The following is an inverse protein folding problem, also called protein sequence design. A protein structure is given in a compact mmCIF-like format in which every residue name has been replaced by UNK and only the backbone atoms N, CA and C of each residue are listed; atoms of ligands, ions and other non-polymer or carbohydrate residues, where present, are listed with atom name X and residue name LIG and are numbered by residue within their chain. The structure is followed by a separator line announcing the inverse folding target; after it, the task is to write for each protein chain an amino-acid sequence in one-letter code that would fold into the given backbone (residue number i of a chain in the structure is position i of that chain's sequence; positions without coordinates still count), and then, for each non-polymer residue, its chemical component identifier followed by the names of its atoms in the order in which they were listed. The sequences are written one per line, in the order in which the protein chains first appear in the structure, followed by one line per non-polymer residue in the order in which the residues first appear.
data_IF_886770642560
#
_entry.id   IF_886770642560
#
_cell.length_a   1.000
_cell.length_b   1.000
_cell.length_c   1.000
_cell.angle_alpha   90.00
_cell.angle_beta   90.00
_cell.angle_gamma   90.00
#
_symmetry.space_group_name_H-M   'P 1'
#
loop_
_entity.id
_entity.type
_entity.pdbx_description
1 polymer ?
#
# COMPACT_ATOMS: atom_id res chain seq x y z
N UNK A 1 10.23 14.00 -25.57
CA UNK A 1 9.10 13.26 -24.43
C UNK A 1 10.74 13.22 -23.63
N UNK A 2 10.74 14.00 -22.48
CA UNK A 2 11.00 13.66 -21.48
C UNK A 2 11.75 12.38 -20.70
N UNK A 3 12.75 12.17 -19.89
CA UNK A 3 12.70 10.96 -19.21
C UNK A 3 11.88 11.01 -18.30
N UNK A 4 11.05 11.41 -17.42
CA UNK A 4 9.90 11.74 -16.41
C UNK A 4 8.46 11.04 -17.29
N UNK A 5 7.90 11.64 -18.50
CA UNK A 5 7.28 11.47 -19.58
C UNK A 5 7.24 10.35 -19.40
N UNK A 6 8.81 9.73 -20.72
CA UNK A 6 8.62 7.63 -20.44
C UNK A 6 8.40 6.93 -19.18
N UNK A 7 8.68 7.06 -18.50
CA UNK A 7 8.66 6.46 -17.14
C UNK A 7 7.04 6.58 -16.35
N UNK A 8 6.41 7.93 -16.38
CA UNK A 8 4.96 8.20 -16.03
C UNK A 8 4.14 6.61 -17.51
N UNK A 9 4.50 7.26 -18.69
CA UNK A 9 3.75 5.85 -19.54
C UNK A 9 4.13 4.18 -19.19
N UNK A 10 5.06 4.51 -19.04
CA UNK A 10 5.81 2.97 -18.53
C UNK A 10 5.27 2.28 -17.73
N UNK A 11 5.31 2.80 -16.41
CA UNK A 11 3.84 2.95 -15.08
C UNK A 11 3.25 2.61 -15.06
N UNK A 12 2.14 3.40 -16.10
CA UNK A 12 0.77 3.54 -16.34
C UNK A 12 0.34 2.09 -17.31
N UNK A 13 1.49 1.72 -18.18
CA UNK A 13 1.04 0.63 -18.97
C UNK A 13 1.37 -0.54 -18.12
N UNK A 14 2.15 -0.92 -17.08
CA UNK A 14 2.65 -1.55 -16.37
C UNK A 14 1.43 -1.94 -15.68
N UNK A 15 1.06 -1.12 -14.94
CA UNK A 15 -0.10 -1.13 -13.67
C UNK A 15 -1.69 -1.56 -14.12
N UNK A 16 -1.75 -0.78 -15.55
CA UNK A 16 -2.99 -1.53 -16.84
C UNK A 16 -2.95 -2.95 -16.99
N UNK A 17 -1.98 -3.81 -16.62
CA UNK A 17 -1.82 -5.07 -16.90
C UNK A 17 -2.70 -5.62 -15.56
N UNK A 18 -2.99 -5.27 -14.43
CA UNK A 18 -3.67 -5.83 -13.42
C UNK A 18 -4.51 -4.96 -12.62
N UNK A 19 -5.63 -4.72 -13.52
CA UNK A 19 -6.86 -4.41 -13.28
C UNK A 19 -7.25 -4.86 -11.79
N UNK A 20 -7.47 -5.71 -11.56
CA UNK A 20 -8.23 -6.27 -10.24
C UNK A 20 -6.80 -6.43 -9.32
N UNK A 21 -6.37 -5.51 -8.28
CA UNK A 21 -5.48 -5.53 -7.62
C UNK A 21 -5.46 -5.05 -6.39
N UNK A 22 -5.06 -5.52 -5.16
CA UNK A 22 -4.94 -4.95 -3.70
C UNK A 22 -3.37 -4.50 -3.82
N UNK A 23 -2.71 -3.41 -2.76
CA UNK A 23 -1.48 -2.72 -3.03
C UNK A 23 -1.39 -3.09 -1.09
N UNK A 24 -0.04 -3.41 -0.50
CA UNK A 24 0.17 -3.40 0.87
C UNK A 24 1.09 -2.50 0.86
N UNK A 25 0.93 -1.41 2.10
CA UNK A 25 2.43 -0.86 2.59
C UNK A 25 2.17 -0.83 4.05
N UNK A 26 3.88 -1.02 3.90
CA UNK A 26 4.22 -1.12 5.45
C UNK A 26 5.72 -0.98 5.71
N UNK A 27 6.44 -1.32 7.06
CA UNK A 27 7.56 -1.22 7.48
C UNK A 27 8.32 -2.23 6.76
N UNK A 28 9.79 -1.87 5.89
CA UNK A 28 10.45 -2.29 5.24
C UNK A 28 11.60 -3.44 6.58
N UNK A 29 10.82 -2.54 7.81
CA UNK A 29 11.92 -3.35 8.77
C UNK A 29 11.54 -4.87 9.23
N UNK A 30 9.94 -5.31 9.19
CA UNK A 30 9.75 -6.33 10.06
C UNK A 30 10.48 -7.73 9.01
N UNK A 31 10.71 -8.51 10.03
CA UNK A 31 11.54 -10.02 9.52
C UNK A 31 10.08 -10.97 9.71
N UNK A 32 10.62 -12.29 9.04
CA UNK A 32 9.13 -13.06 9.33
C UNK A 32 9.07 -14.01 10.36
N UNK A 33 9.33 -13.37 11.67
CA UNK A 33 9.17 -13.28 12.96
C UNK A 33 8.17 -12.37 13.40
N UNK A 34 7.58 -11.46 12.87
CA UNK A 34 7.22 -10.65 13.34
C UNK A 34 5.91 -10.81 12.93
N UNK A 35 5.43 -10.65 13.59
CA UNK A 35 3.79 -10.76 13.70
C UNK A 35 2.63 -10.36 12.60
N UNK A 36 3.19 -9.28 12.24
CA UNK A 36 2.50 -8.13 11.21
C UNK A 36 3.20 -8.77 10.04
N UNK A 37 4.49 -8.81 9.90
CA UNK A 37 4.87 -10.04 8.93
C UNK A 37 3.66 -11.18 8.45
N UNK A 38 3.87 -12.07 9.33
CA UNK A 38 3.09 -13.28 9.26
C UNK A 38 1.23 -13.01 8.68
N UNK A 39 1.22 -11.94 9.60
CA UNK A 39 -0.25 -11.59 9.20
C UNK A 39 -0.40 -11.02 7.94
N UNK A 40 0.51 -9.94 7.23
CA UNK A 40 0.45 -9.33 5.96
C UNK A 40 0.73 -10.77 4.79
N UNK A 41 1.03 -11.90 4.97
CA UNK A 41 1.50 -13.05 4.50
C UNK A 41 0.46 -13.89 4.26
N UNK A 42 0.16 -14.29 5.44
CA UNK A 42 -1.62 -14.88 5.37
C UNK A 42 -2.82 -14.42 4.83
N UNK A 43 -2.54 -12.94 4.69
CA UNK A 43 -4.15 -11.90 4.49
C UNK A 43 -3.59 -11.54 3.13
N UNK A 44 -2.72 -11.79 2.66
CA UNK A 44 -2.27 -11.56 1.21
C UNK A 44 -2.41 -13.18 0.10
N UNK A 45 -2.25 -14.14 0.12
CA UNK A 45 -2.29 -15.48 0.44
C UNK A 45 -3.79 -15.42 0.49
N UNK A 46 -4.79 -15.18 1.37
CA UNK A 46 -6.26 -15.40 1.25
C UNK A 46 -7.05 -14.74 0.01
N UNK A 47 -6.46 -13.76 -0.15
CA UNK A 47 -7.21 -12.34 -0.59
C UNK A 47 -6.92 -13.07 -2.15
N UNK A 48 -5.61 -13.49 -2.24
CA UNK A 48 -5.18 -14.48 -3.53
C UNK A 48 -6.20 -15.13 -4.13
N UNK A 49 -5.96 -16.38 -3.05
CA UNK A 49 -6.90 -17.35 -3.40
C UNK A 49 -8.43 -16.97 -3.48
N UNK A 50 -9.44 -16.36 -2.34
CA UNK A 50 -10.60 -16.30 -2.04
C UNK A 50 -11.21 -15.02 -2.68
N UNK A 51 -10.43 -14.27 -3.40
CA UNK A 51 -10.74 -12.69 -4.70
C UNK A 51 -10.36 -12.89 -5.95
N UNK A 52 -9.34 -13.57 -6.12
CA UNK A 52 -8.54 -13.43 -6.99
C UNK A 52 -7.57 -12.46 -7.38
N UNK A 53 -7.21 -11.78 -6.64
CA UNK A 53 -6.81 -10.48 -6.68
C UNK A 53 -4.98 -10.23 -6.74
N UNK A 54 -4.40 -9.52 -7.82
CA UNK A 54 -3.05 -9.27 -7.98
C UNK A 54 -3.05 -8.44 -6.84
N UNK A 55 -1.47 -9.06 -6.22
CA UNK A 55 -1.19 -8.20 -4.40
C UNK A 55 0.00 -7.23 -5.83
N UNK A 56 -0.05 -6.06 -5.19
CA UNK A 56 1.13 -4.84 -5.37
C UNK A 56 2.07 -4.50 -4.06
N UNK A 57 3.22 -3.91 -4.30
CA UNK A 57 3.73 -3.76 -3.19
C UNK A 57 4.79 -2.47 -3.75
N UNK A 58 5.46 -2.14 -2.67
CA UNK A 58 6.99 -1.48 -3.35
C UNK A 58 8.13 -2.37 -3.74
N UNK A 59 7.69 -3.04 -3.81
CA UNK A 59 8.82 -4.73 -3.70
C UNK A 59 9.51 -4.91 -2.97
N UNK A 60 10.03 -4.27 -2.07
CA UNK A 60 11.12 -4.34 -1.33
C UNK A 60 11.02 -5.75 -0.15
N UNK A 61 11.63 -5.23 1.33
CA UNK A 61 11.68 -5.90 2.06
C UNK A 61 10.01 -6.02 3.38
N UNK A 62 10.10 -6.49 3.83
CA UNK A 62 9.58 -6.74 5.49
C UNK A 62 7.81 -6.65 5.08
N UNK A 63 6.83 -6.06 4.84
CA UNK A 63 5.80 -5.78 5.15
C UNK A 63 5.37 -5.88 3.44
N UNK A 64 6.65 -5.73 2.59
CA UNK A 64 6.09 -5.71 1.25
C UNK A 64 6.83 -7.02 0.97
N UNK A 65 7.79 -7.86 1.02
CA UNK A 65 7.79 -8.98 0.98
C UNK A 65 6.83 -10.30 1.48
N UNK A 66 6.51 -9.89 2.63
CA UNK A 66 4.98 -10.00 3.46
C UNK A 66 3.72 -10.68 2.45
N UNK A 67 3.85 -9.21 2.15
CA UNK A 67 2.76 -10.09 0.75
C UNK A 67 2.87 -10.57 -0.86
N UNK A 68 3.67 -9.87 -1.03
CA UNK A 68 4.29 -10.76 -2.13
C UNK A 68 4.64 -11.94 -2.15
N UNK A 69 5.78 -12.47 -0.88
CA UNK A 69 5.66 -13.97 -0.31
C UNK A 69 3.97 -14.91 0.00
N UNK A 70 3.17 -13.71 0.30
CA UNK A 70 1.65 -14.64 0.31
C UNK A 70 0.96 -14.83 -0.42
N UNK A 71 0.62 -13.71 -1.77
CA UNK A 71 0.45 -14.24 -3.23
C UNK A 71 1.40 -14.94 -3.98
N UNK A 72 2.43 -15.18 -3.76
CA UNK A 72 3.93 -15.79 -4.60
C UNK A 72 2.93 -17.80 -4.43
N UNK A 73 3.43 -17.55 -3.00
CA UNK A 73 3.12 -19.44 -2.43
C UNK A 73 1.04 -19.60 -2.35
N UNK A 74 0.96 -18.68 -3.00
CA UNK A 74 -0.50 -19.14 -3.43
C UNK A 74 -0.56 -19.24 -5.12
N UNK A 75 -0.19 -19.56 -5.64
CA UNK A 75 0.22 -19.02 -7.20
C UNK A 75 -0.89 -18.05 -7.96
N UNK A 76 -0.61 -16.95 -6.86
CA UNK A 76 -1.03 -15.57 -7.82
C UNK A 76 0.20 -15.09 -8.33
N UNK A 77 -0.61 -13.43 -9.01
CA UNK A 77 -0.06 -12.41 -9.64
C UNK A 77 0.45 -11.84 -8.43
N UNK A 78 1.63 -11.49 -8.41
CA UNK A 78 2.57 -11.29 -7.27
C UNK A 78 3.50 -9.97 -7.70
N UNK A 79 3.34 -8.33 -7.54
CA UNK A 79 3.96 -7.13 -8.32
C UNK A 79 4.57 -6.79 -7.59
N UNK A 80 5.57 -6.14 -7.79
CA UNK A 80 6.94 -5.26 -7.27
C UNK A 80 7.15 -3.76 -8.35
N UNK A 81 6.62 -2.49 -7.35
CA UNK A 81 6.80 -1.43 -8.10
C UNK A 81 8.21 -0.57 -7.14
N UNK A 82 8.96 -1.02 -7.84
CA UNK A 82 10.43 -0.99 -7.21
C UNK A 82 11.07 0.71 -7.38
N UNK A 83 11.70 0.88 -6.58
CA UNK A 83 12.48 2.33 -6.56
C UNK A 83 13.89 2.05 -6.75
N UNK A 84 15.18 2.77 -7.51
CA UNK A 84 16.28 2.30 -7.55
C UNK A 84 16.77 3.45 -6.45
N UNK A 85 17.37 2.94 -5.18
CA UNK A 85 17.87 3.63 -4.10
C UNK A 85 19.57 3.84 -4.95
N UNK A 86 20.19 4.97 -4.37
CA UNK A 86 21.87 5.20 -4.38
C UNK A 86 22.24 3.58 -3.39
N UNK A 87 21.56 3.43 -2.58
CA UNK A 87 21.82 1.92 -1.66
C UNK A 87 21.11 1.18 -2.60
N UNK A 88 21.96 -0.25 -2.65
CA UNK A 88 20.75 -1.31 -3.72
C UNK A 88 19.96 -1.68 -2.52
N UNK A 89 19.02 -1.71 -2.38
CA UNK A 89 17.56 -2.17 -1.91
C UNK A 89 17.71 -3.27 -2.93
N UNK A 90 17.23 -4.33 -2.68
CA UNK A 90 16.92 -5.42 -2.97
C UNK A 90 16.02 -5.63 -3.58
N UNK A 91 15.21 -5.82 -4.48
CA UNK A 91 13.81 -6.39 -4.92
C UNK A 91 13.39 -8.23 -4.12
N UNK A 92 12.83 -7.98 -3.91
CA UNK A 92 11.95 -9.09 -3.27
C UNK A 92 12.00 -10.27 -4.27
N UNK A 93 12.49 -11.40 -3.77
CA UNK A 93 12.20 -12.93 -4.49
C UNK A 93 10.90 -13.39 -5.26
N UNK A 94 9.58 -12.64 -3.98
CA UNK A 94 8.71 -13.45 -4.47
C UNK A 94 7.82 -12.23 -5.38
N UNK A 95 7.86 -11.72 -5.99
CA UNK A 95 7.31 -11.04 -7.50
C UNK A 95 7.71 -11.59 -8.52
N UNK A 96 6.34 -11.99 -9.10
CA UNK A 96 5.96 -12.80 -10.67
C UNK A 96 6.51 -11.44 -11.28
N UNK A 97 6.11 -10.08 -11.78
CA UNK A 97 6.32 -9.13 -12.16
C UNK A 97 6.64 -7.96 -11.34
N UNK A 98 7.82 -6.73 -12.00
CA UNK A 98 8.12 -5.96 -11.44
C UNK A 98 8.36 -4.87 -12.10
N UNK A 99 8.41 -3.37 -11.99
CA UNK A 99 9.14 -2.50 -12.55
C UNK A 99 9.56 -1.48 -11.86
N UNK A 100 11.02 -0.86 -12.27
CA UNK A 100 11.76 -0.01 -11.19
C UNK A 100 11.48 1.11 -11.72
N UNK A 101 11.54 2.23 -10.69
CA UNK A 101 11.50 3.59 -10.90
C UNK A 101 12.33 4.12 -10.45
N UNK A 102 13.42 5.46 -11.39
CA UNK A 102 14.24 6.54 -10.62
C UNK A 102 13.29 7.60 -10.56
N UNK A 103 12.13 8.26 -10.24
CA UNK A 103 11.70 9.02 -9.67
C UNK A 103 10.94 8.46 -8.90
N UNK A 104 10.96 9.29 -7.60
CA UNK A 104 10.06 8.87 -6.47
C UNK A 104 8.74 9.26 -6.80
N UNK A 105 8.56 10.48 -7.19
CA UNK A 105 6.67 11.01 -7.92
C UNK A 105 6.36 10.13 -8.53
N UNK A 106 7.02 9.45 -9.54
CA UNK A 106 6.48 8.61 -10.77
C UNK A 106 5.40 7.72 -10.02
N UNK A 107 6.82 6.63 -9.09
CA UNK A 107 5.93 5.33 -8.30
C UNK A 107 5.11 6.01 -7.51
N UNK A 108 4.94 6.76 -6.66
CA UNK A 108 3.96 7.19 -5.82
C UNK A 108 2.75 7.50 -6.69
N UNK A 109 3.14 8.11 -7.75
CA UNK A 109 1.32 8.15 -8.56
C UNK A 109 0.90 6.73 -9.29
N UNK A 110 1.88 6.17 -9.65
CA UNK A 110 1.59 4.76 -9.84
C UNK A 110 1.16 3.71 -8.69
N UNK A 111 1.81 4.05 -7.89
CA UNK A 111 1.02 3.14 -6.73
C UNK A 111 -0.44 3.96 -5.98
N UNK A 112 -0.39 4.73 -6.08
CA UNK A 112 -2.27 5.39 -6.11
C UNK A 112 -2.97 4.94 -7.34
N UNK A 113 -2.55 5.01 -8.05
CA UNK A 113 -3.57 4.52 -8.84
C UNK A 113 -3.69 3.43 -9.51
N UNK A 114 -2.90 1.98 -8.79
CA UNK A 114 -2.31 1.00 -9.31
C UNK A 114 -3.96 -0.31 -8.69
N UNK A 115 -4.59 0.57 -7.80
CA UNK A 115 -5.33 -0.53 -7.39
C UNK A 115 -6.83 -0.04 -6.60
N UNK A 116 -7.98 -1.42 -6.33
CA UNK A 116 -8.77 -1.24 -6.38
C UNK A 116 -9.21 -1.05 -4.61
N UNK A 117 -7.95 -1.53 -3.33
CA UNK A 117 -7.96 -1.52 -2.48
C UNK A 117 -6.94 -1.32 -1.92
N UNK A 118 -6.46 -0.75 -0.68
CA UNK A 118 -5.03 -0.36 -0.30
C UNK A 118 -5.15 -1.04 1.29
N UNK A 119 -3.88 -1.81 1.70
CA UNK A 119 -3.65 -2.15 3.03
C UNK A 119 -2.65 -1.66 3.73
N UNK A 120 -2.95 -1.06 4.74
CA UNK A 120 -1.65 -0.41 5.32
C UNK A 120 -1.18 -0.83 6.87
N UNK A 121 0.00 -1.74 7.01
CA UNK A 121 0.49 -2.27 7.84
C UNK A 121 1.31 -1.01 8.78
N UNK A 122 1.51 -1.57 9.98
CA UNK A 122 2.45 -0.24 10.72
C UNK A 122 3.70 -0.01 10.47
N UNK A 123 4.13 0.76 9.95
CA UNK A 123 5.23 1.72 9.46
C UNK A 123 6.01 2.87 9.89
N UNK A 124 6.80 3.25 9.24
CA UNK A 124 7.36 4.51 9.04
C UNK A 124 6.70 5.69 8.20
N UNK A 125 7.43 6.90 7.66
CA UNK A 125 7.14 7.97 7.62
C UNK A 125 6.90 7.59 6.02
N UNK A 126 7.17 6.92 5.23
CA UNK A 126 7.15 6.29 3.86
C UNK A 126 5.78 5.65 4.05
N UNK A 127 5.15 4.78 4.94
CA UNK A 127 3.92 4.46 5.01
C UNK A 127 2.90 5.08 5.34
N UNK A 128 3.00 5.93 6.25
CA UNK A 128 2.46 7.53 6.28
C UNK A 128 2.16 8.31 5.58
N UNK A 129 3.45 8.63 4.76
CA UNK A 129 2.80 9.83 3.55
C UNK A 129 2.35 9.12 2.31
N UNK A 130 2.56 7.65 2.18
CA UNK A 130 1.33 6.79 1.12
C UNK A 130 0.10 6.90 1.83
N UNK A 131 -0.22 7.15 3.10
CA UNK A 131 -1.78 6.60 3.58
C UNK A 131 -2.08 7.79 3.57
N UNK A 132 -1.19 9.04 3.85
CA UNK A 132 -1.67 10.62 3.79
C UNK A 132 -2.21 10.89 2.44
N UNK A 133 -1.39 10.89 1.49
CA UNK A 133 -1.28 10.95 -0.02
C UNK A 133 -2.41 10.49 -0.45
N UNK A 134 -2.99 9.16 -0.30
CA UNK A 134 -4.28 9.06 -0.55
C UNK A 134 -5.52 9.35 0.13
N UNK A 135 -5.61 9.32 1.24
CA UNK A 135 -6.41 10.17 1.86
C UNK A 135 -6.74 11.39 1.52
N UNK A 136 -5.68 12.07 1.18
CA UNK A 136 -5.90 13.70 0.40
C UNK A 136 -6.69 13.83 -0.95
N UNK A 137 -5.71 12.79 -1.73
CA UNK A 137 -6.71 12.61 -2.86
C UNK A 137 -8.11 12.12 -3.13
N UNK A 138 -8.69 11.05 -1.64
CA UNK A 138 -10.01 10.83 -2.15
C UNK A 138 -10.88 11.82 -1.67
N UNK A 139 -10.10 12.81 -0.47
CA UNK A 139 -11.31 13.75 0.33
C UNK A 139 -11.11 15.01 -0.78
N UNK A 140 -10.08 15.05 -1.71
CA UNK A 140 -10.71 16.64 -2.62
C UNK A 140 -10.54 15.61 -3.95
N UNK A 141 -11.25 14.46 -4.02
CA UNK A 141 -11.87 14.04 -5.65
C UNK A 141 -11.27 13.91 -6.45
N UNK A 142 -9.99 14.22 -6.34
CA UNK A 142 -8.81 13.88 -6.97
C UNK A 142 -9.12 12.22 -7.59
N UNK A 143 -9.26 11.44 -7.21
CA UNK A 143 -9.28 9.85 -6.98
C UNK A 143 -11.00 9.41 -6.64
N UNK A 144 -11.39 8.60 -7.06
CA UNK A 144 -12.76 7.97 -6.61
C UNK A 144 -12.46 7.10 -5.35
N UNK A 145 -13.22 6.75 -4.58
CA UNK A 145 -13.35 6.46 -2.99
C UNK A 145 -13.08 4.93 -3.13
N UNK A 146 -11.97 4.84 -2.74
CA UNK A 146 -11.47 3.08 -2.99
C UNK A 146 -11.56 2.62 -1.29
N UNK A 147 -11.35 1.37 -1.05
CA UNK A 147 -11.03 1.03 0.33
C UNK A 147 -10.02 0.96 0.97
N UNK A 148 -10.00 1.47 1.83
CA UNK A 148 -8.62 1.84 3.21
C UNK A 148 -8.69 1.13 3.87
N UNK A 149 -7.91 -0.01 4.08
CA UNK A 149 -7.26 -0.21 6.15
C UNK A 149 -5.90 -0.68 6.22
N UNK A 150 -6.73 -0.13 7.59
CA UNK A 150 -5.56 0.56 8.54
C UNK A 150 -5.35 -1.02 9.34
N UNK A 151 -4.43 -1.96 9.17
CA UNK A 151 -4.05 -3.52 9.83
C UNK A 151 -2.81 -3.14 11.22
N UNK A 152 -3.55 -3.46 12.37
CA UNK A 152 -2.41 -3.38 13.52
C UNK A 152 -3.19 -2.00 14.36
N UNK A 153 -4.20 -2.42 14.70
CA UNK A 153 -4.96 -1.62 16.04
C UNK A 153 -4.47 -0.82 16.87
N UNK A 154 -3.48 -1.62 17.32
CA UNK A 154 -2.20 -0.82 18.39
C UNK A 154 -1.08 0.55 18.05
N UNK A 155 -1.21 0.48 16.50
CA UNK A 155 -0.33 0.77 15.95
C UNK A 155 -1.35 2.21 15.64
N UNK A 156 -2.62 1.90 14.76
CA UNK A 156 -3.28 3.05 14.11
C UNK A 156 -4.51 3.68 14.90
N UNK A 157 -4.44 3.46 16.09
CA UNK A 157 -5.50 3.60 17.02
C UNK A 157 -5.40 5.04 17.36
N UNK A 158 -3.70 5.46 18.14
CA UNK A 158 -2.89 6.66 18.27
C UNK A 158 -2.90 8.03 17.40
N UNK A 159 -2.83 7.30 16.27
CA UNK A 159 -2.99 8.10 14.96
C UNK A 159 -4.41 8.67 14.96
N UNK A 160 -5.30 7.67 14.81
CA UNK A 160 -6.57 8.13 15.02
C UNK A 160 -7.10 8.52 15.96
N UNK A 161 -6.37 8.65 17.14
CA UNK A 161 -7.02 9.57 18.24
C UNK A 161 -6.41 11.05 17.65
N UNK A 162 -5.13 11.10 17.69
CA UNK A 162 -4.54 12.33 17.13
C UNK A 162 -5.60 13.16 16.19
N UNK A 163 -5.88 12.67 15.04
CA UNK A 163 -6.83 12.75 13.73
C UNK A 163 -7.76 13.55 14.38
N UNK A 164 -9.08 12.44 15.17
CA UNK A 164 -9.53 12.99 16.18
C UNK A 164 -9.80 14.42 17.00
N UNK A 165 -9.01 14.53 18.22
CA UNK A 165 -9.07 14.99 19.03
C UNK A 165 -8.10 16.76 18.02
N UNK A 166 -7.08 16.31 17.76
CA UNK A 166 -6.53 17.77 17.34
C UNK A 166 -6.98 18.46 15.69
N UNK A 167 -7.00 17.04 14.73
CA UNK A 167 -7.34 17.89 13.53
C UNK A 167 -9.11 18.10 12.75
N UNK A 168 -9.67 17.42 13.59
CA UNK A 168 -11.26 17.22 13.77
C UNK A 168 -11.74 18.11 14.67
N UNK A 169 -11.51 17.92 15.95
CA UNK A 169 -12.28 18.81 16.87
C UNK A 169 -11.89 20.14 17.50
N UNK A 170 -10.56 20.04 17.78
CA UNK A 170 -9.61 21.32 18.02
C UNK A 170 -9.11 22.24 17.28
N UNK A 171 -8.84 22.06 15.71
CA UNK A 171 -8.42 22.52 14.68
C UNK A 171 -9.17 23.00 13.76
N UNK A 172 -10.32 21.93 13.46
CA UNK A 172 -11.32 21.77 12.39
C UNK A 172 -10.37 22.30 11.18
N UNK A 173 -9.88 21.26 11.10
CA UNK A 173 -8.56 20.90 9.86
C UNK A 173 -9.13 20.02 8.65
N UNK A 174 -10.45 19.09 9.73
CA UNK A 174 -10.87 17.87 8.30
C UNK A 174 -12.13 17.72 8.91
N UNK A 175 -13.17 17.06 8.39
CA UNK A 175 -14.65 17.22 8.80
C UNK A 175 -14.66 15.42 9.58
N UNK A 176 -15.71 15.60 9.70
CA UNK A 176 -16.28 14.79 10.74
C UNK A 176 -16.25 13.39 9.47
N UNK A 177 -16.94 13.44 8.22
CA UNK A 177 -17.01 12.58 6.75
C UNK A 177 -15.94 12.19 6.76
N UNK A 178 -14.52 12.45 6.77
CA UNK A 178 -13.27 12.19 6.25
C UNK A 178 -12.80 11.49 7.20
N UNK A 179 -13.15 11.06 8.70
CA UNK A 179 -13.03 10.11 9.55
C UNK A 179 -13.70 8.94 8.53
N UNK A 180 -14.36 8.03 7.81
CA UNK A 180 -14.66 7.43 7.41
C UNK A 180 -13.85 7.37 5.92
N UNK A 181 -13.02 8.00 5.23
CA UNK A 181 -12.19 7.77 4.03
C UNK A 181 -11.12 6.08 4.64
N UNK A 182 -11.04 5.49 5.91
CA UNK A 182 -10.25 4.30 6.30
C UNK A 182 -11.17 3.91 7.38
N UNK A 183 -10.27 2.70 7.69
CA UNK A 183 -11.15 1.69 7.92
C UNK A 183 -10.05 0.54 9.23
N UNK A 184 -10.45 0.86 10.11
CA UNK A 184 -8.95 0.91 11.38
C UNK A 184 -9.72 -0.87 11.97
N UNK A 185 -8.88 -2.14 11.22
CA UNK A 185 -9.12 -3.44 11.46
C UNK A 185 -7.90 -4.60 11.66
N UNK A 186 -8.14 -5.64 12.57
CA UNK A 186 -7.38 -6.84 12.95
C UNK A 186 -8.00 -8.00 12.59
N UNK A 187 -9.40 -7.90 11.98
CA UNK A 187 -9.79 -9.18 11.23
C UNK A 187 -10.05 -9.14 9.50
N UNK A 188 -9.21 -10.15 9.41
CA UNK A 188 -9.22 -10.47 7.66
C UNK A 188 -10.80 -10.92 7.00
N UNK A 189 -11.38 -10.93 7.77
CA UNK A 189 -12.68 -11.20 7.08
C UNK A 189 -13.70 -10.00 6.84
N UNK A 190 -12.59 -8.58 7.39
CA UNK A 190 -13.07 -7.42 7.43
C UNK A 190 -12.44 -6.54 6.04
N UNK A 191 -11.66 -7.05 5.94
CA UNK A 191 -10.81 -6.53 5.20
C UNK A 191 -11.49 -7.45 3.19
#
# INVERSE_FOLDING_TARGET
VSRIDKEFTEAFEFIGRFPRSVTFFGSSRFTEKSEHYIKARALAGKIVKELGYTVLTGGSAGIMEAANRGAFEADGESVGLNIRLPKHQQSNRYTTASVEFDYFFVRKVALSFAAEAYLFFPGGFGTLDEFFELITLIQTHKIRRVPIFLVGRDFWEPLNEFIRENMLTLHHAVDEKDMDLYKITDSDEEV
#
